data_IF_439014364399
#
_entry.id   IF_439014364399
#
_cell.length_a   1.000
_cell.length_b   1.000
_cell.length_c   1.000
_cell.angle_alpha   90.00
_cell.angle_beta   90.00
_cell.angle_gamma   90.00
#
_symmetry.space_group_name_H-M   'P 1'
#
loop_
_entity.id
_entity.type
_entity.pdbx_description
1 polymer ?
#
# COMPACT_ATOMS: atom_id res chain seq x y z
N UNK A 1 -6.38 -9.32 -38.66
CA UNK A 1 -5.10 -9.81 -37.59
C UNK A 1 -5.91 -10.11 -36.32
N UNK A 2 -6.12 -10.73 -35.87
CA UNK A 2 -6.04 -11.29 -34.10
C UNK A 2 -5.09 -10.44 -33.55
N UNK A 3 -5.63 -9.99 -32.29
CA UNK A 3 -4.44 -8.85 -31.08
C UNK A 3 -2.75 -9.50 -30.56
N UNK A 4 -3.09 -10.82 -30.93
CA UNK A 4 -1.88 -11.88 -31.05
C UNK A 4 -0.82 -12.17 -31.48
N UNK A 5 -1.44 -11.93 -33.34
CA UNK A 5 -0.44 -12.10 -34.72
C UNK A 5 -0.04 -10.75 -34.84
N UNK A 6 -0.61 -9.54 -33.99
CA UNK A 6 0.15 -8.26 -34.06
C UNK A 6 1.40 -7.95 -33.29
N UNK A 7 1.37 -8.71 -32.13
CA UNK A 7 2.71 -8.63 -30.88
C UNK A 7 3.81 -9.67 -31.71
N UNK A 8 3.14 -11.07 -32.31
CA UNK A 8 3.97 -11.70 -32.90
C UNK A 8 4.73 -11.10 -33.57
N UNK A 9 5.12 -10.26 -34.54
CA UNK A 9 5.59 -9.60 -35.20
C UNK A 9 6.42 -8.69 -34.91
N UNK A 10 6.26 -8.36 -33.61
CA UNK A 10 7.13 -7.25 -32.92
C UNK A 10 8.82 -7.63 -32.90
N UNK A 11 9.58 -7.21 -33.14
CA UNK A 11 11.58 -6.97 -32.91
C UNK A 11 11.54 -7.57 -31.46
N UNK A 12 12.92 -8.37 -31.46
CA UNK A 12 13.10 -8.97 -29.72
C UNK A 12 14.40 -8.05 -29.14
N UNK A 13 13.91 -8.02 -28.41
CA UNK A 13 15.91 -7.28 -28.05
C UNK A 13 16.99 -7.93 -28.21
N UNK A 14 16.76 -9.49 -28.57
CA UNK A 14 18.00 -10.19 -28.87
C UNK A 14 18.22 -10.18 -30.21
N UNK A 15 17.30 -9.36 -31.16
CA UNK A 15 17.75 -9.09 -32.73
C UNK A 15 18.71 -8.04 -32.83
N UNK A 16 18.39 -6.90 -31.78
CA UNK A 16 19.65 -5.78 -31.78
C UNK A 16 20.81 -6.23 -31.86
N UNK A 17 21.56 -5.57 -33.00
CA UNK A 17 22.99 -5.40 -32.40
C UNK A 17 23.36 -5.35 -30.87
N UNK A 18 24.83 -5.79 -30.92
CA UNK A 18 24.75 -5.91 -29.04
C UNK A 18 25.57 -4.19 -28.82
N UNK A 19 26.24 -3.66 -30.02
CA UNK A 19 26.58 -2.26 -29.39
C UNK A 19 25.42 -1.34 -29.67
N UNK A 20 24.09 -1.29 -30.15
CA UNK A 20 23.39 -1.04 -29.96
C UNK A 20 22.45 -1.14 -28.42
N UNK A 21 22.50 -2.26 -28.11
CA UNK A 21 21.78 -2.38 -27.13
C UNK A 21 22.77 -1.80 -25.61
N UNK A 22 24.74 -1.64 -26.20
CA UNK A 22 25.15 -0.86 -25.16
C UNK A 22 25.06 0.20 -25.29
N UNK A 23 24.83 0.88 -26.26
CA UNK A 23 24.54 2.30 -26.39
C UNK A 23 23.44 2.84 -25.46
N UNK A 24 22.51 1.80 -25.90
CA UNK A 24 21.00 2.31 -25.34
C UNK A 24 21.54 2.30 -24.00
N UNK A 25 21.82 0.85 -23.23
CA UNK A 25 22.18 0.97 -21.76
C UNK A 25 22.76 2.18 -21.26
N UNK A 26 24.19 2.34 -21.93
CA UNK A 26 25.03 3.74 -21.64
C UNK A 26 24.04 5.09 -20.84
N UNK A 27 22.92 5.13 -21.82
CA UNK A 27 22.05 6.28 -21.94
C UNK A 27 20.82 6.07 -20.84
N UNK A 28 20.88 4.90 -20.32
CA UNK A 28 19.55 4.35 -19.20
C UNK A 28 18.09 4.59 -20.03
N UNK A 29 18.43 3.86 -21.61
CA UNK A 29 16.81 3.80 -22.30
C UNK A 29 16.58 2.36 -22.59
N UNK A 30 15.68 1.78 -22.98
CA UNK A 30 15.12 1.09 -22.97
C UNK A 30 13.97 1.13 -24.17
N UNK A 31 14.33 0.03 -25.18
CA UNK A 31 13.20 -0.38 -26.37
C UNK A 31 11.84 -0.59 -25.88
N UNK A 32 11.22 0.09 -26.25
CA UNK A 32 9.43 -0.33 -26.02
C UNK A 32 8.82 -1.57 -27.07
N UNK A 33 9.51 -1.87 -27.45
CA UNK A 33 8.46 -2.58 -29.03
C UNK A 33 8.91 -3.66 -28.73
N UNK A 34 9.89 -4.23 -27.90
CA UNK A 34 10.07 -6.05 -27.28
C UNK A 34 9.08 -6.17 -25.92
N UNK A 35 9.04 -5.24 -25.48
CA UNK A 35 7.78 -5.34 -24.11
C UNK A 35 6.87 -4.75 -24.22
N UNK A 36 6.49 -4.56 -25.66
CA UNK A 36 5.10 -3.80 -25.61
C UNK A 36 3.69 -3.87 -25.19
N UNK A 37 3.96 -5.65 -25.48
CA UNK A 37 2.48 -6.43 -24.81
C UNK A 37 2.25 -6.29 -23.08
N UNK A 38 3.59 -6.17 -22.44
CA UNK A 38 3.71 -6.50 -21.05
C UNK A 38 2.81 -5.08 -20.54
N UNK A 39 3.62 -4.08 -21.40
CA UNK A 39 3.15 -2.95 -20.94
C UNK A 39 2.17 -2.21 -21.42
N UNK A 40 1.14 -2.52 -22.38
CA UNK A 40 -0.17 -1.89 -22.99
C UNK A 40 -1.17 -2.50 -22.12
N UNK A 41 -1.93 -1.76 -20.89
CA UNK A 41 -2.91 -1.93 -20.56
C UNK A 41 -3.84 -3.19 -21.27
N UNK A 42 -4.94 -3.67 -20.29
CA UNK A 42 -5.82 -4.93 -21.34
C UNK A 42 -6.56 -4.27 -21.78
N UNK A 43 -7.49 -4.80 -22.64
CA UNK A 43 -8.38 -3.93 -23.67
C UNK A 43 -9.51 -3.86 -22.11
N UNK A 44 -9.49 -5.62 -20.89
CA UNK A 44 -10.56 -5.68 -20.05
C UNK A 44 -10.12 -5.10 -18.87
N UNK A 45 -10.21 -4.12 -18.25
CA UNK A 45 -9.33 -3.90 -16.93
C UNK A 45 -9.43 -5.42 -15.91
N UNK A 46 -8.52 -5.58 -15.42
CA UNK A 46 -7.83 -6.57 -14.43
C UNK A 46 -8.44 -6.70 -13.35
N UNK A 47 -9.47 -6.22 -12.86
CA UNK A 47 -9.90 -5.99 -11.49
C UNK A 47 -9.17 -6.85 -10.42
N UNK A 48 -8.24 -6.61 -9.74
CA UNK A 48 -7.43 -7.16 -8.27
C UNK A 48 -8.14 -7.03 -7.13
N UNK A 49 -8.39 -5.65 -6.92
CA UNK A 49 -9.47 -5.12 -5.76
C UNK A 49 -10.71 -5.68 -5.54
N UNK A 50 -11.28 -6.60 -4.63
CA UNK A 50 -12.66 -6.96 -4.64
C UNK A 50 -13.10 -6.44 -3.50
N UNK A 51 -14.44 -5.96 -3.69
CA UNK A 51 -15.75 -5.21 -2.91
C UNK A 51 -15.79 -5.74 -1.58
N UNK A 52 -14.96 -5.32 -0.75
CA UNK A 52 -14.79 -5.88 0.78
C UNK A 52 -15.30 -4.94 1.42
N UNK A 53 -15.89 -4.99 3.02
CA UNK A 53 -16.36 -4.71 3.58
C UNK A 53 -15.73 -5.16 5.26
N UNK A 54 -15.26 -3.79 6.27
CA UNK A 54 -14.93 -4.52 7.11
C UNK A 54 -16.23 -3.83 8.35
N UNK A 55 -16.85 -4.67 8.67
CA UNK A 55 -17.83 -4.33 9.78
C UNK A 55 -16.75 -3.64 10.84
N UNK A 56 -17.13 -2.48 11.83
CA UNK A 56 -16.77 -2.18 13.21
C UNK A 56 -16.80 -3.12 13.98
N UNK A 57 -18.16 -3.36 14.33
CA UNK A 57 -18.59 -3.60 15.78
C UNK A 57 -17.65 -6.03 15.56
N UNK A 58 -17.42 -6.09 14.08
CA UNK A 58 -16.38 -7.26 14.26
C UNK A 58 -14.83 -7.11 14.66
N UNK A 59 -14.24 -5.85 14.48
CA UNK A 59 -12.98 -5.59 14.19
C UNK A 59 -12.68 -5.25 15.58
N UNK A 60 -13.81 -4.58 16.24
CA UNK A 60 -12.98 -3.93 17.64
C UNK A 60 -12.99 -4.96 18.35
N UNK A 61 -13.16 -5.87 18.80
CA UNK A 61 -12.71 -6.44 19.97
C UNK A 61 -11.58 -7.11 19.72
N UNK A 62 -10.72 -7.32 18.41
CA UNK A 62 -9.47 -7.76 18.02
C UNK A 62 -8.70 -6.55 18.45
N UNK A 63 -9.12 -5.43 18.58
CA UNK A 63 -7.91 -4.51 19.23
C UNK A 63 -7.01 -4.43 20.35
N UNK A 64 -8.00 -4.48 21.55
CA UNK A 64 -7.59 -4.62 23.06
C UNK A 64 -7.12 -6.00 22.71
N UNK A 65 -7.44 -7.13 22.41
CA UNK A 65 -6.68 -8.41 22.29
C UNK A 65 -5.74 -7.91 21.71
N UNK A 66 -4.99 -7.23 20.35
CA UNK A 66 -4.13 -7.31 20.15
C UNK A 66 -2.91 -6.56 21.28
N UNK A 67 -3.50 -5.92 21.57
CA UNK A 67 -2.97 -5.03 23.10
C UNK A 67 -2.44 -5.75 24.37
N UNK A 68 -3.20 -6.76 24.72
CA UNK A 68 -2.79 -7.57 26.03
C UNK A 68 -2.04 -8.68 25.24
N UNK A 69 -2.11 -9.09 23.96
CA UNK A 69 -1.02 -9.90 22.84
C UNK A 69 0.69 -9.41 22.80
N UNK A 70 0.36 -8.14 22.47
CA UNK A 70 1.84 -7.77 22.34
C UNK A 70 1.63 -5.89 23.04
N UNK A 71 3.03 -6.15 23.79
CA UNK A 71 3.02 -4.93 24.56
C UNK A 71 3.26 -3.67 23.40
N UNK A 72 3.62 -2.23 23.44
CA UNK A 72 3.93 -1.16 22.71
C UNK A 72 5.60 -1.33 22.30
N UNK A 73 6.32 -2.09 23.27
CA UNK A 73 7.90 -2.19 22.71
C UNK A 73 8.03 -3.33 21.83
N UNK A 74 7.28 -4.18 21.38
CA UNK A 74 7.39 -5.39 20.82
C UNK A 74 6.64 -5.06 19.36
N UNK A 75 5.82 -4.09 19.47
CA UNK A 75 4.80 -3.67 17.91
C UNK A 75 5.47 -2.13 17.01
N UNK A 76 5.56 -1.73 18.17
CA UNK A 76 6.57 -0.06 17.97
C UNK A 76 4.88 0.68 17.65
N UNK A 77 3.87 -0.19 16.83
CA UNK A 77 2.49 0.48 16.39
C UNK A 77 1.39 -0.68 16.28
N UNK A 78 0.79 -0.98 17.06
CA UNK A 78 -0.25 -2.18 17.04
C UNK A 78 -1.20 -1.25 15.98
N UNK A 79 -0.86 -2.27 14.79
CA UNK A 79 -2.27 -1.86 13.81
C UNK A 79 -2.19 -3.13 13.07
N UNK A 80 -3.85 -3.30 12.79
CA UNK A 80 -4.49 -4.13 12.14
C UNK A 80 -4.82 -3.70 11.04
N UNK A 81 -4.14 -3.99 9.98
CA UNK A 81 -4.15 -3.85 8.53
C UNK A 81 -5.36 -4.46 7.96
N UNK A 82 -6.25 -3.46 7.36
CA UNK A 82 -7.48 -4.02 6.30
C UNK A 82 -7.23 -4.52 5.22
N UNK A 83 -6.33 -5.27 4.87
CA UNK A 83 -6.20 -6.03 3.71
C UNK A 83 -7.34 -6.95 2.65
N UNK A 84 -7.46 -5.92 1.48
CA UNK A 84 -8.37 -7.17 0.53
C UNK A 84 -7.55 -7.94 -0.04
N UNK A 85 -8.70 -9.01 -0.31
CA UNK A 85 -8.20 -10.46 -0.64
C UNK A 85 -7.98 -10.55 -2.10
N UNK A 86 -8.15 -9.76 -2.68
CA UNK A 86 -7.95 -9.78 -4.23
C UNK A 86 -6.84 -9.34 -4.56
N UNK A 87 -5.41 -8.79 -3.47
CA UNK A 87 -4.29 -7.79 -3.45
C UNK A 87 -3.59 -9.33 -2.32
N UNK A 88 -4.30 -10.23 -1.78
CA UNK A 88 -3.19 -11.17 -1.29
C UNK A 88 -2.86 -10.24 0.12
N UNK A 89 -3.22 -11.08 1.17
CA UNK A 89 -3.32 -10.74 2.32
C UNK A 89 -1.87 -10.06 3.19
N UNK A 90 -0.56 -10.71 2.41
CA UNK A 90 0.66 -10.02 2.92
C UNK A 90 1.04 -9.38 2.19
N UNK A 91 0.08 -8.23 1.35
CA UNK A 91 0.43 -7.05 0.51
C UNK A 91 0.47 -6.10 1.53
N UNK A 92 -0.76 -6.44 2.41
CA UNK A 92 -0.64 -5.01 3.53
C UNK A 92 -1.76 -4.08 3.06
N UNK A 93 -2.44 -3.86 1.53
CA UNK A 93 -3.48 -2.97 1.01
C UNK A 93 -4.61 -3.15 0.81
N UNK A 94 -5.31 -2.60 1.35
CA UNK A 94 -6.54 -2.05 1.24
C UNK A 94 -7.12 -1.83 -0.56
N UNK A 95 -6.13 -0.97 -1.43
CA UNK A 95 -6.59 -1.22 -2.59
C UNK A 95 -5.03 -1.18 -3.58
N UNK A 96 -4.89 -1.05 -4.66
CA UNK A 96 -3.93 -0.88 -5.08
C UNK A 96 -2.89 0.48 -4.64
N UNK A 97 -3.35 1.30 -4.23
CA UNK A 97 -3.41 2.65 -4.30
C UNK A 97 -3.41 3.30 -2.75
N UNK A 98 -3.73 2.40 -1.75
CA UNK A 98 -4.54 2.49 -0.87
C UNK A 98 -4.09 1.81 1.04
N UNK A 99 -3.46 2.17 1.76
CA UNK A 99 -3.34 1.89 2.80
C UNK A 99 -3.97 2.00 3.47
N UNK A 100 -4.67 0.91 4.46
CA UNK A 100 -5.92 1.47 5.61
C UNK A 100 -6.14 0.33 6.69
N UNK A 101 -5.62 1.07 8.16
CA UNK A 101 -5.22 0.06 9.43
C UNK A 101 -6.12 0.88 10.62
N UNK A 102 -6.22 0.21 11.46
CA UNK A 102 -6.53 0.20 12.55
C UNK A 102 -5.96 -0.04 13.80
N UNK A 103 -5.43 1.45 14.09
CA UNK A 103 -4.35 1.79 15.33
C UNK A 103 -4.78 2.01 16.75
N UNK A 104 -3.58 0.85 17.59
CA UNK A 104 -4.69 0.57 19.09
C UNK A 104 -3.77 1.35 19.91
N UNK A 105 -3.45 2.37 20.76
CA UNK A 105 -2.98 2.97 21.37
C UNK A 105 -3.26 2.54 22.90
N UNK A 106 -3.01 2.34 23.88
CA UNK A 106 -3.42 1.89 25.43
C UNK A 106 -2.87 3.78 26.37
N UNK A 107 -3.72 3.73 27.59
CA UNK A 107 -3.48 5.06 28.24
C UNK A 107 -2.09 4.66 28.46
N UNK A 108 -1.34 6.05 28.56
CA UNK A 108 0.02 5.86 28.91
C UNK A 108 1.48 5.33 27.77
N UNK A 109 0.34 4.64 26.99
CA UNK A 109 1.21 4.39 25.32
C UNK A 109 2.18 5.31 24.51
N UNK A 110 3.17 4.98 24.02
CA UNK A 110 3.63 6.02 23.04
C UNK A 110 4.11 5.66 21.79
N UNK A 111 3.55 5.75 20.72
CA UNK A 111 4.24 5.55 19.24
C UNK A 111 5.23 6.44 19.08
N UNK A 112 6.39 5.76 18.89
CA UNK A 112 7.21 6.63 18.22
C UNK A 112 7.28 6.78 16.62
N UNK A 113 7.92 8.40 17.12
CA UNK A 113 7.75 8.89 16.09
C UNK A 113 8.79 8.77 14.39
N UNK A 114 8.40 9.11 13.48
CA UNK A 114 8.23 8.68 12.31
C UNK A 114 8.30 9.34 10.87
N UNK A 115 8.32 9.45 9.98
CA UNK A 115 8.60 10.30 9.02
C UNK A 115 7.96 9.22 7.49
N UNK A 116 7.15 9.47 6.56
CA UNK A 116 7.35 8.83 5.24
C UNK A 116 6.47 9.86 4.26
N UNK A 117 6.73 8.52 3.13
CA UNK A 117 6.36 10.28 2.06
C UNK A 117 5.05 9.88 1.28
N UNK A 118 4.29 8.77 2.16
CA UNK A 118 3.47 9.06 1.40
C UNK A 118 2.10 9.68 2.87
N UNK A 119 0.92 10.01 1.76
CA UNK A 119 0.10 11.06 2.99
C UNK A 119 -0.70 10.15 3.69
N UNK A 120 -1.03 11.00 4.43
CA UNK A 120 -1.46 10.37 5.80
C UNK A 120 -3.03 10.92 6.37
N UNK A 121 -4.15 10.25 6.55
CA UNK A 121 -5.08 10.97 7.33
C UNK A 121 -5.65 9.67 8.03
N UNK A 122 -5.82 10.26 9.32
CA UNK A 122 -5.81 9.65 10.78
C UNK A 122 -7.71 10.26 10.80
N UNK A 123 -7.96 9.38 11.31
CA UNK A 123 -9.74 9.57 11.91
C UNK A 123 -9.74 8.56 13.58
N UNK A 124 -10.06 9.50 14.29
CA UNK A 124 -10.68 9.10 16.10
C UNK A 124 -11.82 8.73 16.28
N UNK A 125 -11.57 7.13 16.11
CA UNK A 125 -12.75 6.16 16.43
C UNK A 125 -13.69 6.15 17.43
N UNK A 126 -12.43 6.14 18.42
CA UNK A 126 -12.78 5.88 20.14
C UNK A 126 -11.05 6.30 20.78
N UNK A 127 -12.02 6.63 22.14
CA UNK A 127 -10.94 7.25 22.84
C UNK A 127 -10.79 8.51 23.37
N UNK A 128 -10.14 9.06 24.39
CA UNK A 128 -10.31 10.10 24.83
C UNK A 128 -8.58 10.82 25.07
N UNK A 129 -8.07 12.05 25.56
CA UNK A 129 -7.26 12.37 25.86
C UNK A 129 -5.36 12.02 25.04
N UNK A 130 -5.97 11.53 23.81
CA UNK A 130 -4.33 11.06 22.84
C UNK A 130 -4.33 12.70 22.20
N UNK A 131 -3.07 12.65 21.72
CA UNK A 131 -2.33 13.59 20.82
C UNK A 131 -1.29 12.92 19.95
N UNK A 132 -0.79 13.97 18.90
CA UNK A 132 0.05 13.97 18.06
C UNK A 132 0.96 14.77 17.83
N UNK A 133 2.33 14.16 17.74
CA UNK A 133 3.24 15.79 17.78
C UNK A 133 3.07 15.40 15.82
N UNK A 134 3.10 17.01 15.27
CA UNK A 134 3.32 17.41 13.90
C UNK A 134 4.42 18.28 13.79
N UNK A 135 5.81 18.34 13.35
CA UNK A 135 6.81 19.24 13.18
C UNK A 135 6.73 19.58 14.69
N UNK A 136 6.64 19.16 15.78
CA UNK A 136 6.85 19.61 16.87
C UNK A 136 5.62 20.33 17.37
N UNK A 137 4.41 20.74 16.88
CA UNK A 137 3.07 21.04 17.31
C UNK A 137 2.54 19.85 18.35
N UNK A 138 2.08 19.50 19.22
CA UNK A 138 0.90 18.79 19.53
C UNK A 138 -0.34 19.00 19.57
N UNK A 139 -0.74 18.23 18.69
CA UNK A 139 -2.12 18.11 18.10
C UNK A 139 -2.65 17.49 19.42
N UNK A 140 -4.36 18.15 19.85
CA UNK A 140 -5.00 16.95 20.48
C UNK A 140 -5.58 16.33 19.71
N UNK A 141 -6.03 15.34 20.14
CA UNK A 141 -6.87 13.76 19.00
C UNK A 141 -8.83 13.72 20.26
N UNK A 142 -9.27 13.43 19.28
CA UNK A 142 -11.05 13.87 19.93
C UNK A 142 -11.72 12.44 19.35
N UNK A 143 -12.80 12.04 19.98
CA UNK A 143 -13.24 11.33 19.02
C UNK A 143 -14.25 12.28 17.94
N UNK A 144 -13.94 11.59 16.52
CA UNK A 144 -14.44 12.14 15.56
C UNK A 144 -13.52 12.91 14.81
N UNK A 145 -12.62 13.51 15.14
CA UNK A 145 -11.38 14.30 14.29
C UNK A 145 -10.65 13.41 13.56
N UNK A 146 -10.76 14.55 12.15
CA UNK A 146 -10.02 13.47 10.82
C UNK A 146 -8.53 14.63 11.09
#
# INVERSE_FOLDING_TARGET
MSEQGRFDTLGRLEDLPQDYRDELTAQNLVPLWPSLRAVLPPHVAARKTQPTHWPYAGLRPLLPKAGELTPIEKAERRVLVLANPGHGLEKMQASAAMYLGMQLLLPGELAPAHRHTPNAVRMVVEGEGAWTLVNGEKCPMSRGDL
#
